data_IF_054206461659
#
_entry.id   IF_054206461659
#
_cell.length_a   1.000
_cell.length_b   1.000
_cell.length_c   1.000
_cell.angle_alpha   90.00
_cell.angle_beta   90.00
_cell.angle_gamma   90.00
#
_symmetry.space_group_name_H-M   'P 1'
#
loop_
_entity.id
_entity.type
_entity.pdbx_description
1 polymer ?
#
# COMPACT_ATOMS: atom_id res chain seq x y z
N UNK A 1 -33.43 -30.50 59.29
CA UNK A 1 -32.67 -29.76 58.49
C UNK A 1 -31.99 -28.63 59.51
N UNK A 2 -30.99 -28.76 60.05
CA UNK A 2 -30.90 -27.02 60.85
C UNK A 2 -30.24 -26.28 60.59
N UNK A 3 -30.42 -25.27 61.05
CA UNK A 3 -29.85 -23.48 60.51
C UNK A 3 -28.43 -23.65 59.71
N UNK A 4 -27.28 -24.63 60.31
CA UNK A 4 -25.77 -24.64 59.83
C UNK A 4 -26.19 -25.03 58.06
N UNK A 5 -26.60 -26.48 57.97
CA UNK A 5 -27.23 -27.05 56.81
C UNK A 5 -27.91 -26.12 55.86
N UNK A 6 -29.21 -25.42 56.35
CA UNK A 6 -29.22 -24.62 54.96
C UNK A 6 -28.80 -23.27 54.50
N UNK A 7 -27.70 -22.72 55.70
CA UNK A 7 -26.74 -21.81 54.84
C UNK A 7 -25.68 -22.33 53.91
N UNK A 8 -24.98 -23.64 54.39
CA UNK A 8 -24.24 -24.41 53.66
C UNK A 8 -24.63 -24.93 51.82
N UNK A 9 -26.30 -24.82 51.78
CA UNK A 9 -27.31 -25.42 50.89
C UNK A 9 -26.79 -23.92 49.93
N UNK A 10 -27.44 -22.95 50.82
CA UNK A 10 -27.54 -21.23 50.25
C UNK A 10 -25.87 -20.84 49.93
N UNK A 11 -24.73 -21.02 50.60
CA UNK A 11 -23.79 -21.16 49.86
C UNK A 11 -23.02 -21.59 48.55
N UNK A 12 -23.65 -23.13 48.63
CA UNK A 12 -23.45 -23.74 47.48
C UNK A 12 -24.21 -23.34 46.05
N UNK A 13 -25.70 -22.90 46.68
CA UNK A 13 -26.13 -22.46 45.57
C UNK A 13 -26.05 -20.83 44.91
N UNK A 14 -24.73 -19.99 45.55
CA UNK A 14 -24.74 -18.93 45.19
C UNK A 14 -23.10 -19.03 44.67
N UNK A 15 -22.44 -20.04 44.66
CA UNK A 15 -21.01 -19.96 43.93
C UNK A 15 -21.22 -20.58 42.81
N UNK A 16 -22.63 -21.92 42.87
CA UNK A 16 -22.97 -21.99 41.64
C UNK A 16 -23.45 -21.00 40.35
N UNK A 17 -23.76 -19.99 41.18
CA UNK A 17 -24.88 -19.09 40.20
C UNK A 17 -23.45 -17.95 39.53
N UNK A 18 -22.37 -17.82 40.17
CA UNK A 18 -21.25 -16.87 39.53
C UNK A 18 -20.22 -17.73 38.46
N UNK A 19 -21.12 -18.79 38.01
CA UNK A 19 -20.69 -19.09 36.45
C UNK A 19 -21.09 -17.68 35.61
N UNK A 20 -21.09 -16.93 35.60
CA UNK A 20 -20.98 -15.52 34.08
C UNK A 20 -20.95 -16.35 32.89
N UNK A 21 -22.39 -16.28 32.72
CA UNK A 21 -22.72 -16.50 31.52
C UNK A 21 -21.85 -15.36 30.54
N UNK A 22 -20.72 -15.73 29.84
CA UNK A 22 -19.77 -15.34 29.05
C UNK A 22 -20.88 -15.61 28.07
N UNK A 23 -21.78 -14.37 27.50
CA UNK A 23 -21.96 -14.09 26.67
C UNK A 23 -21.48 -14.15 25.52
N UNK A 24 -21.49 -15.40 24.77
CA UNK A 24 -20.79 -15.40 23.68
C UNK A 24 -21.22 -14.11 23.07
N UNK A 25 -20.54 -12.89 22.62
CA UNK A 25 -21.24 -11.74 21.68
C UNK A 25 -21.18 -12.43 20.26
N UNK A 26 -21.83 -12.70 20.06
CA UNK A 26 -22.24 -13.20 18.18
C UNK A 26 -21.57 -12.58 17.40
N UNK A 27 -20.12 -12.18 17.80
CA UNK A 27 -19.13 -11.55 16.74
C UNK A 27 -18.86 -11.88 15.30
N UNK A 28 -19.26 -11.39 14.60
CA UNK A 28 -19.33 -11.74 13.21
C UNK A 28 -17.88 -10.97 12.75
N UNK A 29 -17.02 -11.92 12.41
CA UNK A 29 -15.72 -11.37 11.78
C UNK A 29 -15.34 -11.70 10.32
N UNK A 30 -15.30 -11.00 9.56
CA UNK A 30 -15.00 -10.71 8.15
C UNK A 30 -13.75 -10.32 7.84
N UNK A 31 -12.65 -10.77 6.79
CA UNK A 31 -12.08 -10.77 5.80
C UNK A 31 -12.37 -10.05 4.50
N UNK A 32 -13.10 -8.92 4.67
CA UNK A 32 -13.60 -8.42 3.43
C UNK A 32 -12.71 -7.62 2.47
N UNK A 33 -11.48 -7.38 3.05
CA UNK A 33 -10.18 -6.57 2.06
C UNK A 33 -9.16 -7.19 1.86
N UNK A 34 -9.37 -8.55 1.67
CA UNK A 34 -8.35 -9.78 1.60
C UNK A 34 -7.33 -9.51 2.59
N UNK A 35 -6.02 -10.19 1.79
CA UNK A 35 -4.92 -10.59 2.82
C UNK A 35 -4.10 -9.60 1.46
N UNK A 36 -2.75 -9.63 2.10
CA UNK A 36 -1.64 -9.01 1.25
C UNK A 36 -0.27 -9.60 2.19
N UNK A 37 0.91 -9.43 1.27
CA UNK A 37 2.21 -9.63 1.80
C UNK A 37 2.70 -8.38 0.75
N UNK A 38 4.04 -8.18 1.28
CA UNK A 38 4.90 -6.99 0.89
C UNK A 38 6.30 -7.07 1.47
N UNK A 39 7.17 -6.51 0.64
CA UNK A 39 8.49 -5.74 1.83
C UNK A 39 9.29 -6.98 2.10
N UNK A 40 9.26 -7.86 1.06
CA UNK A 40 10.30 -9.30 1.34
C UNK A 40 11.85 -8.55 2.17
N UNK A 41 12.34 -9.49 2.97
CA UNK A 41 13.87 -8.82 3.09
C UNK A 41 14.16 -10.44 3.22
N UNK A 42 15.60 -11.31 3.07
CA UNK A 42 15.98 -12.44 3.76
C UNK A 42 15.59 -13.06 4.48
N UNK A 43 15.09 -12.38 5.61
CA UNK A 43 14.97 -13.12 6.80
C UNK A 43 12.97 -12.59 7.06
N UNK A 44 12.23 -11.83 6.90
CA UNK A 44 10.97 -11.46 6.91
C UNK A 44 10.44 -10.82 5.87
N UNK A 45 8.87 -10.80 6.19
CA UNK A 45 8.15 -10.71 4.91
C UNK A 45 6.64 -9.80 5.73
N UNK A 46 6.25 -8.64 5.04
CA UNK A 46 5.35 -7.37 5.93
C UNK A 46 3.68 -8.92 5.30
N UNK A 47 3.02 -9.16 6.65
CA UNK A 47 1.67 -9.68 6.36
C UNK A 47 0.73 -9.02 6.57
N UNK A 48 -0.06 -8.32 5.64
CA UNK A 48 -1.34 -7.30 5.85
C UNK A 48 -2.79 -8.35 5.59
N UNK A 49 -3.54 -7.58 7.00
CA UNK A 49 -5.10 -7.80 6.60
C UNK A 49 -6.00 -6.80 6.99
N UNK A 50 -7.07 -6.55 6.85
CA UNK A 50 -8.30 -5.62 7.68
C UNK A 50 -9.15 -6.63 8.13
N UNK A 51 -10.05 -6.10 9.29
CA UNK A 51 -10.74 -7.30 9.75
C UNK A 51 -12.17 -6.18 10.41
N UNK A 52 -13.05 -6.95 8.95
CA UNK A 52 -14.29 -5.96 9.53
C UNK A 52 -15.21 -7.05 10.42
N UNK A 53 -15.90 -6.05 11.31
CA UNK A 53 -16.81 -6.70 12.29
C UNK A 53 -18.51 -5.55 12.73
N UNK A 54 -19.49 -6.09 13.73
CA UNK A 54 -20.42 -5.76 14.09
C UNK A 54 -19.85 -5.38 15.49
N UNK A 55 -18.73 -5.11 15.53
CA UNK A 55 -17.69 -4.59 17.13
C UNK A 55 -17.00 -3.63 16.86
N UNK A 56 -16.66 -2.55 17.56
CA UNK A 56 -15.93 -1.38 17.55
C UNK A 56 -15.10 -1.99 18.40
N UNK A 57 -15.31 -2.91 19.27
CA UNK A 57 -13.85 -3.55 20.10
C UNK A 57 -12.71 -3.81 19.35
N UNK A 58 -11.44 -3.47 19.81
CA UNK A 58 -10.23 -4.29 19.33
C UNK A 58 -10.64 -6.03 19.16
N UNK A 59 -9.98 -6.59 17.97
CA UNK A 59 -10.08 -7.96 17.49
C UNK A 59 -8.70 -8.67 17.80
N UNK A 60 -8.58 -9.58 18.30
CA UNK A 60 -7.48 -10.79 18.75
C UNK A 60 -6.84 -11.05 17.08
N UNK A 61 -6.02 -11.00 16.52
CA UNK A 61 -6.15 -11.63 15.02
C UNK A 61 -4.70 -12.32 14.84
N UNK A 62 -4.90 -13.54 14.73
CA UNK A 62 -3.71 -14.57 14.60
C UNK A 62 -3.43 -14.42 13.19
N UNK A 63 -2.26 -14.62 13.13
CA UNK A 63 -1.50 -15.45 11.16
C UNK A 63 -0.72 -16.59 11.72
N UNK A 64 -0.78 -17.49 10.71
CA UNK A 64 -0.30 -18.35 10.27
C UNK A 64 0.61 -18.12 9.32
N UNK A 65 1.51 -19.19 9.28
CA UNK A 65 2.52 -19.10 8.00
C UNK A 65 2.84 -20.71 8.04
N UNK A 66 2.85 -21.43 6.84
CA UNK A 66 3.00 -23.33 6.83
C UNK A 66 4.03 -22.94 5.60
N UNK A 67 4.48 -24.12 5.37
CA UNK A 67 5.37 -24.24 4.09
C UNK A 67 4.34 -25.67 3.10
N UNK A 68 3.03 -25.82 3.31
CA UNK A 68 1.96 -26.55 2.79
C UNK A 68 0.63 -25.93 2.83
N UNK A 69 -0.19 -25.97 1.42
CA UNK A 69 -1.19 -25.13 1.03
C UNK A 69 -2.05 -25.60 2.47
N UNK A 70 -2.50 -27.08 2.94
CA UNK A 70 -3.21 -27.52 4.17
C UNK A 70 -3.28 -26.76 5.21
N UNK A 71 -1.95 -26.12 5.48
CA UNK A 71 -1.64 -25.77 7.09
C UNK A 71 -1.33 -26.81 8.01
N UNK A 72 -0.70 -28.46 7.56
CA UNK A 72 -0.89 -29.36 8.67
C UNK A 72 0.52 -29.08 9.55
N UNK A 73 1.30 -28.36 8.88
CA UNK A 73 2.69 -27.86 9.53
C UNK A 73 3.08 -26.08 9.50
N UNK A 74 2.97 -25.65 11.13
CA UNK A 74 2.67 -24.36 11.12
C UNK A 74 4.07 -24.30 11.27
N UNK A 75 5.24 -23.22 10.75
CA UNK A 75 6.52 -22.90 10.72
C UNK A 75 7.05 -21.94 11.08
N UNK A 76 5.84 -20.67 11.37
CA UNK A 76 5.69 -19.67 12.06
C UNK A 76 3.80 -19.11 12.52
N UNK A 77 3.94 -18.30 13.33
CA UNK A 77 2.63 -17.68 13.69
C UNK A 77 2.76 -16.94 14.68
N UNK A 78 1.93 -15.87 14.66
CA UNK A 78 2.20 -14.97 16.03
C UNK A 78 0.18 -14.16 16.24
N UNK A 79 0.30 -13.00 16.84
CA UNK A 79 -0.74 -12.39 17.22
C UNK A 79 -1.02 -11.03 17.14
N UNK A 80 -1.80 -10.27 16.70
CA UNK A 80 -1.50 -8.95 16.86
C UNK A 80 -3.42 -8.16 17.25
N UNK A 81 -3.28 -6.90 17.61
CA UNK A 81 -4.78 -6.52 17.57
C UNK A 81 -4.97 -6.11 16.68
N UNK A 82 -6.18 -6.00 15.91
CA UNK A 82 -6.87 -5.36 14.76
C UNK A 82 -7.50 -4.15 15.86
N UNK A 83 -7.66 -3.16 15.83
CA UNK A 83 -8.04 -2.09 16.40
C UNK A 83 -8.41 -0.62 15.88
N UNK A 84 -9.56 0.24 16.25
CA UNK A 84 -10.11 1.36 15.34
C UNK A 84 -9.33 2.47 14.97
N UNK A 85 -8.13 2.74 15.95
CA UNK A 85 -6.95 3.84 15.95
C UNK A 85 -6.19 3.14 14.12
N UNK A 86 -5.90 2.07 14.15
CA UNK A 86 -5.66 1.90 12.55
C UNK A 86 -6.68 1.22 11.70
N UNK A 87 -7.70 1.73 11.72
CA UNK A 87 -8.79 1.16 11.31
C UNK A 87 -9.00 -0.26 11.12
N UNK A 88 -8.67 -1.04 12.26
CA UNK A 88 -9.15 -2.65 12.06
C UNK A 88 -7.76 -2.99 11.20
N UNK A 89 -7.11 -2.73 10.68
CA UNK A 89 -5.92 -3.55 10.07
C UNK A 89 -4.94 -4.07 10.39
N UNK A 90 -4.48 -4.93 10.42
CA UNK A 90 -3.45 -6.02 10.85
C UNK A 90 -1.87 -5.70 10.46
N UNK A 91 -0.53 -5.23 10.52
CA UNK A 91 0.46 -5.37 9.96
C UNK A 91 1.61 -6.46 10.61
N UNK A 92 2.10 -7.44 10.18
CA UNK A 92 2.91 -7.95 11.15
C UNK A 92 4.41 -8.26 9.82
N UNK A 93 5.51 -7.59 10.47
CA UNK A 93 6.69 -8.10 10.11
C UNK A 93 7.37 -9.42 10.04
N UNK A 94 6.80 -10.27 9.84
CA UNK A 94 6.78 -12.13 10.16
C UNK A 94 8.19 -12.25 9.39
N UNK A 95 8.77 -13.25 10.81
CA UNK A 95 10.38 -13.67 10.64
C UNK A 95 9.76 -15.45 9.80
N UNK A 96 10.20 -15.51 8.84
CA UNK A 96 10.12 -16.83 8.33
C UNK A 96 11.52 -17.37 9.14
N UNK A 97 11.23 -19.13 9.23
CA UNK A 97 12.95 -20.07 10.04
C UNK A 97 13.85 -19.67 8.79
N UNK A 98 15.06 -19.94 9.38
CA UNK A 98 16.19 -20.46 8.29
C UNK A 98 15.92 -21.17 7.17
N UNK A 99 15.68 -22.45 7.23
CA UNK A 99 15.34 -23.30 6.48
C UNK A 99 14.28 -23.20 5.13
N UNK A 100 13.31 -22.05 5.26
CA UNK A 100 12.11 -21.97 4.42
C UNK A 100 12.48 -20.51 3.63
N UNK A 101 13.73 -19.88 4.23
CA UNK A 101 14.33 -18.65 3.13
C UNK A 101 13.99 -18.81 1.77
N UNK A 102 13.75 -17.93 0.76
CA UNK A 102 13.91 -17.76 -0.22
C UNK A 102 12.68 -18.95 -0.62
N UNK A 103 11.98 -19.54 0.08
CA UNK A 103 11.19 -20.81 -0.67
C UNK A 103 9.68 -19.79 -0.74
N UNK A 104 8.64 -20.09 -1.85
CA UNK A 104 7.18 -20.17 -1.56
C UNK A 104 6.73 -20.61 0.13
N UNK A 105 6.42 -20.03 0.52
CA UNK A 105 5.32 -20.18 1.77
C UNK A 105 3.50 -20.05 1.29
N UNK A 106 3.01 -20.36 2.65
CA UNK A 106 1.79 -19.80 2.56
C UNK A 106 1.26 -19.30 3.76
N UNK A 107 0.56 -18.30 3.83
CA UNK A 107 0.05 -17.70 4.77
C UNK A 107 -1.42 -17.41 5.01
N UNK A 108 -2.25 -17.11 6.31
CA UNK A 108 -3.81 -17.15 6.33
C UNK A 108 -3.62 -16.02 7.82
N UNK A 109 -4.35 -15.35 8.15
CA UNK A 109 -4.92 -15.14 9.25
C UNK A 109 -6.15 -15.62 10.05
N UNK A 110 -6.57 -15.58 11.23
CA UNK A 110 -7.96 -16.07 11.73
C UNK A 110 -8.10 -14.84 12.87
N UNK A 111 -8.96 -14.98 13.39
CA UNK A 111 -10.07 -14.24 14.35
C UNK A 111 -11.21 -14.74 14.74
N UNK A 112 -11.43 -14.84 16.00
CA UNK A 112 -13.42 -15.67 16.16
C UNK A 112 -13.68 -16.18 15.43
N UNK A 113 -13.12 -17.68 15.56
CA UNK A 113 -13.03 -18.86 14.60
C UNK A 113 -13.32 -18.76 13.07
N UNK A 114 -13.28 -17.24 12.40
CA UNK A 114 -13.42 -16.93 11.08
C UNK A 114 -12.10 -17.26 10.43
N UNK A 115 -11.58 -17.71 9.32
CA UNK A 115 -10.29 -17.52 8.35
C UNK A 115 -10.38 -16.65 7.08
N UNK A 116 -9.30 -15.87 6.94
CA UNK A 116 -9.15 -15.41 5.85
C UNK A 116 -8.76 -16.78 4.45
N UNK A 117 -8.47 -15.98 3.30
CA UNK A 117 -8.34 -16.90 2.29
C UNK A 117 -6.76 -17.30 2.22
N UNK A 118 -5.87 -18.17 1.64
CA UNK A 118 -4.98 -18.19 2.27
C UNK A 118 -3.91 -17.63 0.92
N UNK A 119 -2.72 -17.49 1.43
CA UNK A 119 -1.65 -16.00 0.50
C UNK A 119 -0.89 -16.86 0.09
N UNK A 120 0.07 -16.39 -0.86
CA UNK A 120 1.33 -17.00 -0.57
C UNK A 120 2.78 -16.13 -0.62
N UNK A 121 3.61 -15.84 -0.47
CA UNK A 121 4.74 -15.60 -0.11
C UNK A 121 5.72 -16.33 0.20
N UNK A 122 7.31 -15.19 0.01
CA UNK A 122 8.69 -15.80 0.42
C UNK A 122 9.44 -14.90 0.92
N UNK A 123 10.36 -14.75 1.12
CA UNK A 123 11.68 -14.22 1.77
C UNK A 123 12.44 -13.48 0.58
N UNK A 124 13.55 -12.75 0.20
CA UNK A 124 14.22 -12.53 -0.61
C UNK A 124 15.18 -13.92 -0.66
N UNK A 125 15.12 -14.22 -2.09
CA UNK A 125 16.39 -15.77 -2.20
C UNK A 125 17.72 -15.17 -2.01
N UNK A 126 18.12 -15.60 -2.23
CA UNK A 126 20.06 -15.43 -1.71
C UNK A 126 20.73 -15.80 -3.73
N UNK A 127 20.18 -16.96 -4.15
CA UNK A 127 20.82 -17.29 -5.33
C UNK A 127 19.62 -17.62 -6.01
N UNK A 128 19.50 -16.96 -7.22
CA UNK A 128 18.58 -16.84 -8.45
C UNK A 128 18.72 -16.96 -9.70
N UNK A 129 18.80 -17.56 -10.84
CA UNK A 129 18.66 -17.79 -11.74
C UNK A 129 18.16 -16.63 -13.13
N UNK A 130 16.91 -17.13 -12.33
CA UNK A 130 15.55 -16.25 -13.47
C UNK A 130 14.76 -15.80 -12.31
N UNK A 131 14.28 -14.85 -12.70
CA UNK A 131 13.29 -13.85 -11.40
C UNK A 131 12.42 -12.89 -12.33
N UNK A 132 10.76 -13.02 -12.17
CA UNK A 132 10.17 -12.00 -12.92
C UNK A 132 9.44 -11.69 -12.19
N UNK A 133 9.35 -10.24 -12.21
CA UNK A 133 8.65 -9.10 -11.94
C UNK A 133 7.73 -8.19 -12.56
N UNK A 134 6.21 -8.73 -12.44
CA UNK A 134 5.57 -7.91 -12.67
C UNK A 134 5.36 -6.67 -12.26
N UNK A 135 5.55 -5.17 -13.32
CA UNK A 135 4.93 -4.02 -12.78
C UNK A 135 3.90 -3.20 -12.93
N UNK A 136 3.22 -2.84 -12.12
CA UNK A 136 1.94 -1.82 -12.62
C UNK A 136 2.17 -0.30 -11.84
N UNK A 137 1.38 0.68 -12.53
CA UNK A 137 0.62 1.84 -12.29
C UNK A 137 -0.51 2.43 -12.49
N UNK A 138 -0.93 3.09 -11.75
CA UNK A 138 -2.27 4.21 -12.31
C UNK A 138 -3.57 3.26 -12.65
N UNK A 139 -3.86 2.46 -11.60
CA UNK A 139 -5.09 1.95 -11.24
C UNK A 139 -5.90 2.58 -10.76
N UNK A 140 -6.78 3.13 -11.14
CA UNK A 140 -7.93 4.49 -11.37
C UNK A 140 -9.61 3.27 -11.19
N UNK A 141 -9.81 3.06 -10.14
CA UNK A 141 -10.87 1.82 -9.96
C UNK A 141 -12.28 2.38 -10.48
N UNK A 142 -12.69 3.73 -10.79
CA UNK A 142 -13.27 4.60 -11.42
C UNK A 142 -13.65 4.28 -12.77
N UNK A 143 -12.45 4.03 -13.43
CA UNK A 143 -12.55 3.97 -15.00
C UNK A 143 -12.68 2.38 -15.88
N UNK A 144 -12.64 1.50 -15.25
CA UNK A 144 -12.58 -0.06 -15.25
C UNK A 144 -12.43 -0.92 -14.15
N UNK A 145 -12.20 -2.47 -14.76
CA UNK A 145 -11.78 -3.72 -13.90
C UNK A 145 -10.21 -3.47 -14.07
N UNK A 146 -9.95 -4.15 -12.81
CA UNK A 146 -8.56 -4.44 -12.82
C UNK A 146 -7.79 -6.00 -13.45
N UNK A 147 -8.42 -5.99 -14.54
CA UNK A 147 -7.96 -7.43 -15.29
C UNK A 147 -6.65 -7.57 -15.51
N UNK A 148 -5.91 -6.28 -15.60
CA UNK A 148 -4.38 -6.90 -15.22
C UNK A 148 -3.77 -7.16 -14.22
N UNK A 149 -4.51 -6.95 -13.07
CA UNK A 149 -4.05 -7.88 -11.95
C UNK A 149 -4.39 -9.28 -11.70
N UNK A 150 -5.80 -9.57 -12.53
CA UNK A 150 -6.31 -11.06 -12.54
C UNK A 150 -5.35 -12.02 -13.45
N UNK A 151 -4.94 -11.45 -14.93
CA UNK A 151 -3.86 -11.88 -15.14
C UNK A 151 -2.71 -12.12 -14.78
N UNK A 152 -1.89 -11.40 -14.05
CA UNK A 152 -0.67 -11.50 -13.79
C UNK A 152 -0.66 -12.57 -11.92
N UNK A 153 -2.16 -12.50 -11.55
CA UNK A 153 -2.22 -13.27 -10.34
C UNK A 153 -2.12 -14.69 -10.62
N UNK A 154 -2.73 -15.01 -11.96
CA UNK A 154 -3.21 -16.54 -12.57
C UNK A 154 -1.71 -17.12 -13.23
N UNK A 155 -0.32 -16.13 -13.10
CA UNK A 155 0.86 -16.50 -14.05
C UNK A 155 1.67 -16.53 -13.11
N UNK A 156 1.38 -18.36 -12.64
CA UNK A 156 2.66 -18.70 -11.03
C UNK A 156 4.00 -18.45 -12.01
N UNK A 157 4.77 -17.98 -12.41
CA UNK A 157 5.85 -17.66 -13.17
C UNK A 157 6.72 -16.16 -12.47
N UNK A 158 5.56 -15.36 -12.11
CA UNK A 158 5.53 -14.26 -11.35
C UNK A 158 6.10 -14.52 -10.43
N UNK A 159 7.22 -13.99 -9.70
CA UNK A 159 7.97 -13.92 -8.74
C UNK A 159 7.55 -13.11 -7.76
N UNK A 160 7.03 -11.70 -7.96
CA UNK A 160 7.13 -10.54 -7.30
C UNK A 160 5.88 -9.25 -8.38
N UNK A 161 5.28 -8.31 -7.46
CA UNK A 161 4.90 -7.54 -8.32
C UNK A 161 5.20 -5.51 -7.68
N UNK A 162 5.51 -5.29 -8.46
CA UNK A 162 5.78 -3.84 -7.67
C UNK A 162 4.77 -3.48 -8.28
N UNK A 163 4.26 -1.80 -7.44
CA UNK A 163 3.31 -0.75 -7.61
C UNK A 163 3.85 0.12 -7.87
N UNK A 164 4.25 0.99 -9.13
CA UNK A 164 4.79 2.43 -8.69
C UNK A 164 3.97 3.47 -8.00
N UNK A 165 3.10 3.38 -7.81
CA UNK A 165 1.73 4.42 -7.77
C UNK A 165 0.69 4.88 -8.65
N UNK A 166 0.33 5.54 -7.87
CA UNK A 166 -1.44 5.12 -8.52
C UNK A 166 -2.32 4.53 -8.10
N UNK A 167 -1.91 3.96 -7.09
CA UNK A 167 -2.71 2.56 -6.45
C UNK A 167 -3.69 2.81 -6.47
N UNK A 168 -4.06 4.44 -5.57
CA UNK A 168 -5.79 4.98 -6.05
C UNK A 168 -5.62 6.48 -6.39
N UNK A 169 -6.98 7.19 -6.36
CA UNK A 169 -6.83 8.11 -6.86
C UNK A 169 -7.87 8.84 -6.16
N UNK A 170 -8.16 10.39 -5.66
CA UNK A 170 -8.20 11.15 -4.95
C UNK A 170 -10.00 11.58 -5.34
N UNK A 171 -10.16 11.92 -6.86
CA UNK A 171 -10.95 12.40 -7.38
C UNK A 171 -12.49 11.80 -7.04
N UNK A 172 -13.47 12.90 -7.24
CA UNK A 172 -15.24 12.49 -6.70
C UNK A 172 -15.77 12.24 -7.85
N UNK A 173 -17.16 11.61 -8.37
CA UNK A 173 -17.82 11.11 -9.22
C UNK A 173 -18.24 12.65 -10.03
N UNK A 174 -17.87 12.61 -11.00
CA UNK A 174 -17.75 13.63 -12.35
C UNK A 174 -16.10 14.38 -12.69
N UNK A 175 -15.70 13.83 -11.88
CA UNK A 175 -14.43 14.16 -12.14
C UNK A 175 -13.28 13.42 -13.14
N UNK A 176 -12.07 13.61 -12.56
CA UNK A 176 -10.97 12.45 -13.72
C UNK A 176 -11.10 11.22 -13.99
N UNK A 177 -11.60 10.17 -15.38
CA UNK A 177 -11.91 9.45 -15.45
C UNK A 177 -12.96 8.47 -14.89
N UNK A 178 -13.87 9.57 -14.27
CA UNK A 178 -15.22 9.34 -14.08
C UNK A 178 -16.44 8.62 -14.69
N UNK A 179 -16.18 8.74 -16.05
CA UNK A 179 -17.34 8.85 -17.10
C UNK A 179 -18.02 7.34 -17.00
N UNK A 180 -17.09 6.13 -16.84
CA UNK A 180 -17.75 4.87 -16.80
C UNK A 180 -18.29 4.39 -15.35
N UNK A 181 -17.90 5.49 -14.33
CA UNK A 181 -18.09 4.93 -13.13
C UNK A 181 -19.69 4.54 -12.17
N UNK A 182 -20.81 4.76 -13.17
CA UNK A 182 -21.97 4.66 -12.41
C UNK A 182 -22.56 3.37 -13.47
N UNK A 183 -21.94 3.01 -14.96
CA UNK A 183 -22.45 1.88 -15.88
C UNK A 183 -21.57 0.79 -15.39
N UNK A 184 -20.59 0.68 -14.39
CA UNK A 184 -19.53 -0.31 -14.03
C UNK A 184 -19.56 -0.44 -12.55
N UNK A 185 -20.49 0.07 -12.04
CA UNK A 185 -20.90 0.21 -10.80
C UNK A 185 -19.65 0.12 -9.57
N UNK A 186 -18.97 1.26 -10.10
CA UNK A 186 -17.40 1.78 -9.52
C UNK A 186 -17.37 3.15 -9.20
N UNK A 187 -18.58 3.90 -8.65
CA UNK A 187 -17.94 5.27 -8.43
C UNK A 187 -17.51 5.44 -7.11
N UNK A 188 -16.34 6.83 -7.14
CA UNK A 188 -15.87 6.47 -6.06
C UNK A 188 -16.57 6.38 -4.20
N UNK A 189 -15.75 5.89 -3.37
CA UNK A 189 -16.24 6.04 -2.08
C UNK A 189 -15.09 6.62 -1.64
N UNK A 190 -15.59 7.58 -0.21
CA UNK A 190 -16.59 8.45 -0.71
C UNK A 190 -16.83 9.18 -1.59
N UNK A 191 -17.78 9.25 -1.95
CA UNK A 191 -18.39 10.44 -3.38
C UNK A 191 -17.81 12.14 -3.05
N UNK A 192 -16.42 11.92 -2.90
CA UNK A 192 -16.19 13.52 -2.77
C UNK A 192 -14.72 13.36 -2.81
N UNK A 193 -13.72 14.61 -2.88
CA UNK A 193 -12.46 14.59 -2.82
C UNK A 193 -11.81 14.00 -1.77
N UNK A 194 -10.57 13.63 -1.12
CA UNK A 194 -10.48 13.00 -0.71
C UNK A 194 -9.19 13.92 0.18
N UNK A 195 -10.14 13.91 1.52
CA UNK A 195 -9.00 14.88 2.50
C UNK A 195 -8.54 14.52 3.86
N UNK A 196 -9.65 14.03 4.40
CA UNK A 196 -9.51 13.68 5.62
C UNK A 196 -8.89 11.93 5.91
N UNK A 197 -8.18 11.63 7.17
CA UNK A 197 -8.09 10.39 7.54
C UNK A 197 -8.83 9.84 7.00
N UNK A 198 -10.06 9.85 7.31
CA UNK A 198 -11.46 8.70 7.45
C UNK A 198 -11.46 8.71 5.79
N UNK A 199 -11.74 9.55 4.86
CA UNK A 199 -12.24 9.98 3.57
C UNK A 199 -10.65 8.79 2.63
N UNK A 200 -9.25 9.22 2.88
CA UNK A 200 -8.08 7.73 2.69
C UNK A 200 -8.84 6.58 2.95
N UNK A 201 -8.81 5.91 4.41
CA UNK A 201 -9.11 4.83 4.67
C UNK A 201 -10.50 4.09 4.33
N UNK A 202 -11.45 5.20 3.57
CA UNK A 202 -12.64 4.63 2.56
C UNK A 202 -12.64 4.47 1.51
N UNK A 203 -11.26 5.37 0.94
CA UNK A 203 -11.19 5.08 -0.79
C UNK A 203 -10.21 3.87 -0.86
N UNK A 204 -8.81 3.41 0.16
CA UNK A 204 -8.93 2.10 0.05
C UNK A 204 -9.25 1.20 1.15
N UNK A 205 -10.31 1.15 1.83
CA UNK A 205 -11.10 -0.08 1.42
C UNK A 205 -11.97 -0.60 0.17
N UNK A 206 -11.93 0.62 -0.40
CA UNK A 206 -12.94 0.69 -1.44
C UNK A 206 -11.85 -0.49 -2.80
N UNK A 207 -10.95 0.33 -2.65
CA UNK A 207 -10.02 -0.22 -3.63
C UNK A 207 -9.54 -1.72 -3.07
N UNK A 208 -9.28 -2.56 -2.01
CA UNK A 208 -9.39 -3.37 -1.54
C UNK A 208 -10.10 -4.44 -1.24
N UNK A 209 -12.13 -3.88 -1.60
CA UNK A 209 -12.83 -4.54 -2.23
C UNK A 209 -12.71 -5.41 -3.41
N UNK A 210 -12.20 -5.14 -4.72
CA UNK A 210 -11.90 -5.21 -5.62
C UNK A 210 -11.13 -6.64 -5.53
N UNK A 211 -11.88 -7.73 -6.23
CA UNK A 211 -11.63 -8.95 -6.22
C UNK A 211 -10.44 -9.62 -7.22
N UNK A 212 -10.05 -8.76 -7.89
CA UNK A 212 -8.88 -9.09 -9.02
C UNK A 212 -7.72 -8.40 -8.32
N UNK A 213 -7.69 -7.24 -7.23
CA UNK A 213 -6.61 -7.14 -6.79
C UNK A 213 -6.32 -8.06 -5.24
N UNK A 214 -7.51 -8.35 -4.82
CA UNK A 214 -7.16 -9.05 -3.64
C UNK A 214 -6.24 -10.58 -3.89
N UNK A 215 -6.78 -10.90 -5.38
CA UNK A 215 -5.89 -11.91 -5.98
C UNK A 215 -4.56 -11.82 -6.37
N UNK A 216 -3.86 -10.70 -6.53
CA UNK A 216 -3.14 -10.28 -6.90
C UNK A 216 -1.93 -10.25 -5.54
N UNK A 217 -2.48 -9.64 -4.91
CA UNK A 217 -2.09 -9.55 -3.31
C UNK A 217 -2.32 -10.65 -2.63
N UNK A 218 -2.81 -11.26 -2.60
CA UNK A 218 -2.71 -13.04 -2.19
C UNK A 218 -1.98 -13.88 -2.72
N UNK A 219 -1.32 -13.84 -4.38
CA UNK A 219 -1.16 -14.83 -4.99
C UNK A 219 0.88 -14.39 -4.33
N UNK A 220 1.24 -13.12 -4.15
CA UNK A 220 2.87 -12.67 -4.24
C UNK A 220 3.20 -11.97 -3.65
N UNK A 221 3.79 -11.73 -3.17
CA UNK A 221 4.66 -10.13 -2.59
C UNK A 221 4.39 -8.88 -3.25
N UNK A 222 3.64 -7.88 -2.60
CA UNK A 222 4.24 -6.60 -3.57
C UNK A 222 4.79 -5.68 -3.06
N UNK A 223 5.56 -5.13 -4.10
CA UNK A 223 6.42 -3.76 -3.42
C UNK A 223 5.48 -2.64 -3.51
N UNK A 224 5.22 -1.66 -2.59
CA UNK A 224 4.36 -0.55 -3.83
C UNK A 224 4.88 0.86 -3.10
N UNK A 225 5.25 1.61 -3.73
CA UNK A 225 5.38 3.00 -4.16
C UNK A 225 4.35 4.05 -3.74
N UNK A 226 4.21 5.41 -3.36
CA UNK A 226 3.06 5.78 -4.12
C UNK A 226 3.61 6.61 -4.87
N UNK A 227 2.72 7.07 -5.85
CA UNK A 227 2.81 8.31 -6.56
C UNK A 227 2.25 9.96 -5.89
N UNK A 228 1.54 10.78 -6.75
CA UNK A 228 0.81 12.15 -6.75
C UNK A 228 -0.34 11.50 -5.93
N UNK A 229 -0.96 10.45 -6.66
CA UNK A 229 -2.56 10.38 -6.04
C UNK A 229 -2.74 9.70 -5.27
N UNK A 230 -2.07 9.13 -4.35
CA UNK A 230 -1.80 8.51 -3.17
C UNK A 230 -2.30 9.93 -2.27
N UNK A 231 -1.63 10.44 -2.45
CA UNK A 231 -1.83 12.39 -2.33
C UNK A 231 -3.00 12.99 -2.54
N UNK A 232 -2.40 13.55 -3.22
CA UNK A 232 -3.75 14.40 -4.77
C UNK A 232 -2.68 14.47 -5.57
N UNK A 233 -3.62 15.01 -7.24
CA UNK A 233 -2.47 15.05 -8.53
C UNK A 233 -1.49 16.25 -8.21
N UNK A 234 -0.79 16.06 -8.93
CA UNK A 234 0.82 16.59 -9.01
C UNK A 234 1.14 17.78 -7.76
N UNK A 235 1.29 16.17 -6.83
CA UNK A 235 1.82 16.45 -5.46
C UNK A 235 3.64 16.47 -5.41
N UNK A 236 4.01 17.63 -4.26
CA UNK A 236 5.61 17.91 -4.60
C UNK A 236 5.39 17.81 -2.66
N UNK A 237 6.74 18.13 -2.57
CA UNK A 237 6.81 18.24 -1.01
C UNK A 237 6.23 19.33 -0.01
N UNK A 238 5.92 20.26 -0.85
CA UNK A 238 5.50 21.36 0.15
C UNK A 238 4.03 21.67 -0.13
N UNK A 239 3.23 21.25 -1.36
CA UNK A 239 1.90 21.47 -1.75
C UNK A 239 1.38 20.88 -2.48
N UNK A 240 0.63 20.59 -3.71
CA UNK A 240 0.01 20.22 -4.74
C UNK A 240 -0.52 20.89 -5.83
N UNK A 241 -0.47 20.68 -7.37
CA UNK A 241 -1.63 21.12 -8.28
C UNK A 241 -3.26 21.19 -7.36
N UNK A 242 -4.08 20.15 -7.15
CA UNK A 242 -4.86 19.34 -6.81
C UNK A 242 -4.62 19.72 -5.42
N UNK A 243 -4.55 20.74 -4.64
CA UNK A 243 -4.74 21.53 -3.54
C UNK A 243 -5.34 23.09 -3.05
N UNK A 244 -6.70 23.22 -3.06
CA UNK A 244 -7.00 24.29 -2.60
C UNK A 244 -7.21 25.14 -1.41
N UNK A 245 -7.12 26.55 -1.37
CA UNK A 245 -7.71 26.90 -0.05
C UNK A 245 -8.70 26.77 1.01
N UNK A 246 -9.32 25.96 0.18
CA UNK A 246 -10.97 25.72 1.06
C UNK A 246 -10.64 24.41 1.87
N UNK A 247 -9.61 23.43 1.64
CA UNK A 247 -9.69 21.87 2.35
C UNK A 247 -8.18 21.93 3.18
N UNK A 248 -8.42 23.27 3.37
CA UNK A 248 -7.13 23.59 4.85
C UNK A 248 -5.60 23.13 4.67
N UNK A 249 -4.73 22.57 5.52
CA UNK A 249 -3.62 22.71 5.31
C UNK A 249 -3.07 21.59 4.75
N UNK A 250 -2.54 21.69 3.25
CA UNK A 250 -1.84 20.44 2.75
C UNK A 250 -0.79 19.63 3.40
N UNK A 251 -0.06 20.31 4.30
CA UNK A 251 0.45 19.38 5.29
C UNK A 251 -0.25 18.61 6.05
N UNK A 252 -1.22 18.87 6.45
CA UNK A 252 -1.92 18.14 7.42
C UNK A 252 -3.07 16.66 6.24
N UNK A 253 -3.51 17.70 5.22
CA UNK A 253 -3.35 16.32 4.27
C UNK A 253 -2.68 15.08 3.81
N UNK A 254 -1.33 15.99 3.67
CA UNK A 254 -0.45 14.63 3.40
C UNK A 254 0.02 13.56 4.61
N UNK A 255 -0.28 14.37 5.80
CA UNK A 255 -0.15 13.38 7.05
C UNK A 255 -1.57 12.29 7.01
N UNK A 256 -2.38 12.51 6.56
CA UNK A 256 -3.61 11.87 6.55
C UNK A 256 -3.63 10.96 5.56
N UNK A 257 -3.13 11.41 4.15
CA UNK A 257 -3.00 10.36 3.13
C UNK A 257 -1.50 9.00 3.49
N UNK A 258 -0.28 9.63 4.01
CA UNK A 258 0.76 8.72 4.38
C UNK A 258 0.11 7.89 5.55
N UNK A 259 -0.24 8.43 6.65
CA UNK A 259 -1.14 7.65 7.64
C UNK A 259 -1.63 6.35 6.93
N UNK A 260 -3.06 6.76 6.36
CA UNK A 260 -3.19 5.67 5.48
C UNK A 260 -3.28 4.59 5.18
N UNK A 261 -1.96 5.22 4.15
CA UNK A 261 -1.10 4.25 3.26
C UNK A 261 -0.48 3.29 3.83
N UNK A 262 0.42 4.19 5.36
CA UNK A 262 0.98 2.71 6.17
C UNK A 262 0.17 1.86 6.55
N UNK A 263 -1.14 2.44 7.16
CA UNK A 263 -2.20 1.33 7.35
C UNK A 263 -2.49 0.41 6.44
N UNK A 264 -3.33 0.58 5.34
CA UNK A 264 -3.73 -0.37 4.54
C UNK A 264 -3.15 -0.47 3.33
N UNK A 265 -1.02 -0.29 3.05
CA UNK A 265 -0.34 -1.31 2.13
C UNK A 265 0.31 -1.87 2.62
N UNK A 266 0.83 -2.86 2.61
CA UNK A 266 1.91 -4.05 3.02
C UNK A 266 3.01 -3.48 2.83
N UNK A 267 3.58 -2.42 3.42
CA UNK A 267 5.00 -2.00 3.54
C UNK A 267 4.75 -1.69 4.92
N UNK A 268 6.00 -2.28 4.48
CA UNK A 268 7.44 -1.50 6.05
C UNK A 268 7.10 -0.32 6.46
N UNK A 269 6.68 0.20 7.57
CA UNK A 269 7.13 1.83 8.06
C UNK A 269 8.19 2.15 8.13
N UNK A 270 9.39 3.22 7.49
CA UNK A 270 10.33 3.71 7.81
C UNK A 270 10.18 4.91 8.88
N UNK A 271 11.46 5.20 9.69
CA UNK A 271 11.56 6.24 10.70
C UNK A 271 10.99 7.19 10.71
N UNK A 272 11.72 7.67 8.88
CA UNK A 272 10.86 8.94 8.91
C UNK A 272 10.11 8.38 7.65
N UNK A 273 7.92 8.78 7.89
CA UNK A 273 7.31 8.69 7.10
C UNK A 273 7.26 9.12 5.89
N UNK A 274 8.11 9.59 5.37
CA UNK A 274 8.29 10.68 3.95
C UNK A 274 9.41 9.70 2.98
N UNK A 275 10.46 9.30 3.90
CA UNK A 275 11.02 8.72 3.09
C UNK A 275 11.19 7.03 2.62
N UNK A 276 10.62 7.20 1.84
CA UNK A 276 9.88 5.61 0.96
C UNK A 276 10.46 4.66 0.42
N UNK A 277 11.37 5.21 -0.16
CA UNK A 277 12.46 4.40 -0.63
C UNK A 277 13.63 3.36 -0.27
N UNK A 278 13.88 2.85 -1.08
CA UNK A 278 14.15 1.39 -0.09
C UNK A 278 14.85 0.51 -1.29
N UNK A 279 15.40 -0.71 -0.47
CA UNK A 279 16.62 -1.54 -1.82
C UNK A 279 16.44 -2.80 -1.36
N UNK A 280 16.17 -3.69 -2.44
CA UNK A 280 16.03 -5.00 -2.30
C UNK A 280 16.69 -6.09 -3.15
N UNK A 281 17.73 -7.00 -2.68
CA UNK A 281 18.67 -7.30 -3.13
C UNK A 281 18.02 -8.98 -3.16
N UNK A 282 17.76 -9.19 -5.16
CA UNK A 282 17.58 -10.66 -5.21
C UNK A 282 18.54 -11.03 -5.50
N UNK A 283 19.22 -12.68 -5.24
CA UNK A 283 20.31 -12.86 -5.23
C UNK A 283 21.33 -12.30 -5.35
N UNK A 284 22.25 -12.34 -6.88
CA UNK A 284 23.08 -11.62 -7.08
C UNK A 284 22.78 -11.63 -8.35
N UNK A 285 21.67 -11.46 -8.78
CA UNK A 285 20.34 -11.38 -10.06
C UNK A 285 20.60 -9.61 -10.27
N UNK A 286 19.68 -9.38 -9.38
CA UNK A 286 18.75 -7.83 -9.36
C UNK A 286 19.31 -7.20 -8.15
N UNK A 287 19.71 -5.86 -8.19
CA UNK A 287 19.66 -5.09 -6.75
C UNK A 287 18.56 -3.90 -7.40
N UNK A 288 17.19 -4.07 -6.73
CA UNK A 288 16.17 -3.29 -6.92
C UNK A 288 15.88 -1.87 -5.97
N UNK A 289 16.22 -0.90 -6.21
CA UNK A 289 16.37 0.37 -5.68
C UNK A 289 14.63 1.02 -5.92
N UNK A 290 13.42 1.18 -5.07
CA UNK A 290 12.63 1.38 -4.74
C UNK A 290 12.50 3.21 -4.37
N UNK A 291 12.33 3.79 -5.36
CA UNK A 291 12.71 5.68 -5.23
C UNK A 291 11.07 6.00 -4.89
N UNK A 292 11.30 7.24 -4.11
CA UNK A 292 9.91 7.93 -3.69
C UNK A 292 10.35 9.51 -4.75
N UNK A 293 9.49 10.11 -5.18
CA UNK A 293 9.97 11.13 -6.56
C UNK A 293 8.28 11.85 -5.92
N UNK A 294 8.00 12.11 -5.00
CA UNK A 294 6.96 13.37 -4.83
C UNK A 294 7.05 14.15 -3.55
N UNK A 295 6.81 13.69 -2.36
CA UNK A 295 6.57 14.50 -0.98
C UNK A 295 7.64 14.49 0.03
N UNK A 296 8.46 13.92 -0.39
CA UNK A 296 10.16 13.93 0.52
C UNK A 296 10.43 15.38 0.09
N UNK A 297 11.03 15.29 -1.11
CA UNK A 297 12.00 16.17 -1.06
C UNK A 297 11.98 17.09 -3.08
N UNK A 298 10.67 16.62 -3.62
CA UNK A 298 10.80 17.55 -4.89
C UNK A 298 10.08 18.91 -5.41
N UNK A 299 10.80 19.34 -5.71
CA UNK A 299 10.63 20.83 -5.57
C UNK A 299 9.10 20.65 -6.63
N UNK A 300 8.31 21.96 -6.67
CA UNK A 300 7.20 21.80 -7.38
C UNK A 300 7.63 22.07 -9.12
N UNK A 301 6.79 21.97 -9.67
CA UNK A 301 7.23 21.00 -11.00
C UNK A 301 7.09 22.66 -11.58
N UNK A 302 8.16 22.80 -12.91
CA UNK A 302 8.13 24.17 -13.94
C UNK A 302 6.88 23.53 -14.77
N UNK A 303 5.98 24.67 -14.99
CA UNK A 303 4.77 24.44 -15.76
C UNK A 303 5.13 25.83 -16.90
N UNK A 304 4.74 25.35 -18.26
CA UNK A 304 5.12 26.26 -19.02
C UNK A 304 4.15 27.20 -19.21
N UNK A 305 2.76 26.96 -18.69
CA UNK A 305 1.73 27.87 -18.78
C UNK A 305 2.27 29.25 -18.18
N UNK A 306 2.84 29.13 -16.52
CA UNK A 306 3.18 30.07 -15.69
C UNK A 306 4.40 30.71 -16.63
N UNK A 307 4.51 30.29 -17.58
CA UNK A 307 5.53 31.24 -18.46
C UNK A 307 5.34 32.05 -19.51
N UNK A 308 4.02 31.66 -19.87
CA UNK A 308 3.25 32.56 -20.90
C UNK A 308 2.65 34.10 -20.75
N UNK A 309 3.16 34.80 -21.21
CA UNK A 309 2.56 36.08 -20.44
C UNK A 309 1.32 36.52 -21.45
N UNK A 310 1.08 37.22 -21.05
CA UNK A 310 -1.21 37.50 -21.16
C UNK A 310 -1.10 38.23 -22.59
N UNK A 311 0.11 38.29 -23.53
CA UNK A 311 0.26 38.68 -24.99
C UNK A 311 0.63 36.75 -25.46
N UNK A 312 0.00 35.87 -24.65
CA UNK A 312 0.30 34.98 -25.48
C UNK A 312 2.09 34.44 -25.73
N UNK A 313 2.74 35.37 -25.59
CA UNK A 313 4.37 34.90 -25.95
C UNK A 313 4.90 34.31 -24.31
N UNK A 314 6.06 32.90 -25.36
CA UNK A 314 6.69 32.44 -24.46
C UNK A 314 7.86 33.28 -23.30
N UNK A 315 8.00 33.14 -22.09
CA UNK A 315 9.01 34.01 -21.45
C UNK A 315 10.26 32.84 -21.54
N UNK A 316 11.29 32.53 -22.57
CA UNK A 316 11.89 31.00 -22.94
C UNK A 316 12.70 31.24 -21.69
N UNK A 317 13.59 32.61 -21.69
CA UNK A 317 14.82 33.01 -20.85
C UNK A 317 14.26 32.69 -19.27
N UNK A 318 13.50 33.27 -18.55
CA UNK A 318 12.61 32.75 -17.37
C UNK A 318 12.21 31.48 -17.14
N UNK A 319 11.59 30.52 -17.80
CA UNK A 319 11.61 29.09 -17.98
C UNK A 319 12.40 28.48 -17.93
N UNK A 320 13.72 29.02 -18.58
CA UNK A 320 15.06 28.23 -18.32
C UNK A 320 16.00 28.51 -17.25
N UNK A 321 15.65 29.92 -16.80
CA UNK A 321 16.23 30.22 -15.52
C UNK A 321 15.86 29.22 -14.26
N UNK A 322 14.36 29.08 -14.20
CA UNK A 322 13.86 28.20 -12.87
C UNK A 322 14.24 26.99 -13.30
N UNK A 323 14.05 26.30 -14.76
CA UNK A 323 14.20 25.06 -14.88
C UNK A 323 15.52 24.43 -14.61
N UNK A 324 16.57 25.44 -14.84
CA UNK A 324 18.17 25.38 -14.13
C UNK A 324 18.45 25.65 -13.07
N UNK A 325 18.02 25.97 -12.23
CA UNK A 325 17.97 26.25 -10.61
C UNK A 325 18.56 25.41 -9.91
N UNK A 326 19.78 25.64 -9.52
CA UNK A 326 20.23 24.19 -8.32
C UNK A 326 20.47 24.12 -7.55
N UNK A 327 18.94 24.78 -6.86
CA UNK A 327 17.98 24.57 -5.79
C UNK A 327 16.98 23.95 -6.18
N UNK A 328 16.64 23.14 -7.13
CA UNK A 328 15.54 22.17 -7.58
C UNK A 328 15.72 21.45 -7.09
N UNK A 329 15.10 20.34 -6.76
CA UNK A 329 15.46 18.64 -6.79
C UNK A 329 14.17 17.69 -6.84
N UNK A 330 14.73 16.60 -7.32
CA UNK A 330 13.36 15.60 -7.29
C UNK A 330 13.56 14.77 -6.12
N UNK A 331 14.83 14.34 -5.76
CA UNK A 331 14.88 13.58 -4.83
C UNK A 331 15.62 13.98 -3.78
N UNK A 332 16.19 15.11 -3.89
CA UNK A 332 17.30 15.48 -2.53
C UNK A 332 18.35 14.21 -2.06
N UNK A 333 19.44 15.77 -1.06
CA UNK A 333 20.74 14.79 -1.31
C UNK A 333 20.31 13.17 -0.16
N UNK A 334 19.33 12.95 0.39
CA UNK A 334 19.40 12.13 1.67
C UNK A 334 18.97 11.18 0.66
N UNK A 335 18.38 11.04 -0.53
CA UNK A 335 18.04 9.64 -1.46
C UNK A 335 19.45 9.66 -2.45
N UNK A 336 19.88 10.64 -3.17
CA UNK A 336 20.66 10.82 -3.59
C UNK A 336 22.67 9.84 -3.25
N UNK A 337 22.17 10.15 -1.56
CA UNK A 337 23.36 9.50 -1.13
C UNK A 337 22.83 7.89 -0.69
N UNK A 338 21.67 7.71 -0.75
CA UNK A 338 21.28 6.07 -0.16
C UNK A 338 21.86 5.66 -2.01
N UNK A 339 21.44 6.18 -2.84
CA UNK A 339 21.57 5.69 -4.67
C UNK A 339 23.15 5.55 -4.40
N UNK A 340 23.99 6.39 -4.13
CA UNK A 340 25.20 6.39 -4.33
C UNK A 340 25.96 5.31 -3.53
N UNK A 341 25.21 5.32 -2.29
CA UNK A 341 26.14 3.93 -1.30
C UNK A 341 25.88 2.58 -1.65
N UNK A 342 24.68 2.72 -2.85
CA UNK A 342 24.08 1.41 -3.21
C UNK A 342 24.08 0.79 -4.29
N UNK A 343 24.90 1.92 -5.00
CA UNK A 343 25.30 1.62 -6.74
C UNK A 343 26.75 1.11 -6.47
N UNK A 344 26.27 -0.50 -6.60
CA UNK A 344 27.65 -1.20 -6.71
C UNK A 344 27.74 -2.32 -7.94
N UNK A 345 28.48 -2.62 -8.50
CA UNK A 345 28.66 -3.14 -9.44
C UNK A 345 29.03 -5.18 -9.33
N UNK A 346 28.12 -5.55 -8.17
CA UNK A 346 28.19 -6.83 -7.65
C UNK A 346 27.30 -7.28 -7.73
N UNK A 347 26.19 -6.72 -8.74
CA UNK A 347 25.06 -7.31 -9.28
C UNK A 347 24.61 -7.12 -10.75
N UNK A 348 24.03 -8.29 -11.38
CA UNK A 348 23.72 -8.69 -12.96
C UNK A 348 22.85 -7.42 -13.42
N UNK A 349 22.14 -6.86 -12.52
CA UNK A 349 21.36 -6.06 -12.84
C UNK A 349 20.82 -4.51 -12.04
N UNK A 350 20.89 -3.89 -12.10
CA UNK A 350 20.39 -2.48 -11.23
C UNK A 350 19.48 -2.15 -11.72
N UNK A 351 18.12 -2.28 -11.18
CA UNK A 351 16.75 -1.45 -11.42
C UNK A 351 16.16 -0.64 -10.12
N UNK A 352 16.17 0.50 -11.13
CA UNK A 352 15.60 1.85 -10.30
C UNK A 352 14.02 1.89 -10.25
N UNK A 353 13.13 1.11 -9.76
CA UNK A 353 11.88 1.48 -9.52
C UNK A 353 11.20 3.45 -9.54
N UNK A 354 10.68 3.31 -9.81
CA UNK A 354 10.35 5.08 -9.41
C UNK A 354 9.31 5.38 -10.46
N UNK A 355 8.36 6.57 -10.04
CA UNK A 355 7.17 7.26 -10.78
C UNK A 355 7.09 7.87 -11.92
N UNK A 356 7.96 8.68 -11.95
CA UNK A 356 8.18 9.78 -13.17
C UNK A 356 9.35 9.08 -13.99
N UNK A 357 9.16 10.46 -15.75
CA UNK A 357 10.16 9.38 -16.94
C UNK A 357 11.16 10.32 -16.56
N UNK A 358 12.26 8.98 -16.84
CA UNK A 358 13.57 9.63 -16.54
C UNK A 358 14.54 9.75 -18.33
N UNK A 359 13.62 8.91 -19.15
CA UNK A 359 14.16 9.25 -20.29
C UNK A 359 13.94 10.91 -21.28
N UNK A 360 14.86 11.08 -21.47
CA UNK A 360 14.49 12.44 -22.89
C UNK A 360 13.85 11.79 -23.69
N UNK A 361 12.21 12.89 -23.78
CA UNK A 361 11.51 13.06 -24.76
C UNK A 361 12.09 13.61 -26.46
N UNK A 362 12.19 12.71 -26.83
CA UNK A 362 12.19 13.64 -28.67
C UNK A 362 11.02 13.92 -28.95
N UNK A 363 10.30 15.13 -28.69
CA UNK A 363 9.19 15.47 -29.57
C UNK A 363 9.35 15.17 -31.31
N UNK A 364 8.29 14.34 -31.94
CA UNK A 364 8.69 15.08 -33.24
C UNK A 364 8.75 16.34 -33.41
N UNK A 365 9.51 16.76 -34.42
CA UNK A 365 9.73 18.17 -35.24
C UNK A 365 7.89 18.41 -35.52
N UNK A 366 6.90 19.47 -34.98
CA UNK A 366 5.73 19.76 -35.49
C UNK A 366 6.35 20.64 -36.45
N UNK A 367 5.55 20.47 -37.74
CA UNK A 367 5.58 20.96 -39.17
C UNK A 367 5.19 22.45 -38.55
N UNK A 368 5.79 23.60 -39.19
CA UNK A 368 5.85 24.96 -39.24
C UNK A 368 4.11 25.63 -39.28
N UNK A 369 3.54 24.41 -40.20
CA UNK A 369 1.81 25.01 -40.77
C UNK A 369 0.85 24.55 -39.45
N UNK A 370 1.14 24.01 -38.36
CA UNK A 370 0.68 23.48 -37.63
C UNK A 370 0.71 24.26 -36.21
N UNK A 371 1.66 25.08 -36.14
CA UNK A 371 1.88 26.21 -35.05
C UNK A 371 1.85 27.69 -35.22
N UNK A 372 0.48 27.93 -36.95
CA UNK A 372 0.04 29.02 -37.05
C UNK A 372 -1.28 28.75 -36.02
#
# INVERSE_FOLDING_TARGET
MNRRSFLKLIAFTTIFLSFSLVSKSNRIVRFEHGIASGDPTPEKVILWTRVSSNSDNSILVFYEISNTVDFKTIIASGKKYADRRKDFTVKVDAKIPKRYRGQKVFYRFRAEGAYSQIGTTFTLPKDVENFKIAVFSCSNYPAGYFNAYDSASNDESIDLAVHLGDYLYEYKQGEYATDNAIRLNRQPIPNKEIVSLSDYRQRHAQYKSDVDLQKLHSSMPVLCAWDDHEITNDAWKDNAENHQINEGSFSLRKRNAIKAYYEWMPVREPKTPFNNWKRYKIGKLIDLKLLETRISSRSKQVNLNDHVSDDGNFQKDAFFKELNNVQRSLLGNQQLDFIKENDRDDQTWNLYAQQVLLATLKLPTIPDYIID
#
